data_IF_244286142662
#
_entry.id   IF_244286142662
#
_cell.length_a   1.000
_cell.length_b   1.000
_cell.length_c   1.000
_cell.angle_alpha   90.00
_cell.angle_beta   90.00
_cell.angle_gamma   90.00
#
_symmetry.space_group_name_H-M   'P 1'
#
loop_
_entity.id
_entity.type
_entity.pdbx_description
1 polymer ?
#
# COMPACT_ATOMS: atom_id res chain seq x y z
N UNK A 1 -14.27 -0.07 -8.11
CA UNK A 1 -12.58 -0.50 -8.24
C UNK A 1 -13.20 -1.15 -6.64
N UNK A 2 -12.63 -2.24 -6.55
CA UNK A 2 -12.56 -2.91 -5.05
C UNK A 2 -11.36 -2.93 -4.24
N UNK A 3 -11.13 -1.72 -3.55
CA UNK A 3 -10.06 -1.09 -3.10
C UNK A 3 -9.10 -1.93 -1.51
N UNK A 4 -10.03 -2.74 -0.92
CA UNK A 4 -9.70 -4.05 -0.03
C UNK A 4 -9.03 -5.07 -0.92
N UNK A 5 -9.17 -5.82 -2.07
CA UNK A 5 -8.18 -6.58 -3.35
C UNK A 5 -7.25 -5.64 -3.64
N UNK A 6 -6.93 -4.52 -3.89
CA UNK A 6 -5.87 -3.66 -4.32
C UNK A 6 -5.14 -3.85 -3.08
N UNK A 7 -5.93 -3.70 -1.72
CA UNK A 7 -5.12 -3.06 -0.52
C UNK A 7 -4.23 -4.38 -0.50
N UNK A 8 -4.50 -5.51 -0.41
CA UNK A 8 -4.36 -6.96 -0.01
C UNK A 8 -2.89 -7.33 -1.45
N UNK A 9 -3.37 -6.87 -2.60
CA UNK A 9 -2.55 -6.97 -3.68
C UNK A 9 -1.30 -6.62 -3.40
N UNK A 10 -1.23 -4.68 -2.73
CA UNK A 10 -0.07 -4.38 -2.84
C UNK A 10 0.79 -4.77 -1.79
N UNK A 11 -0.03 -5.00 -0.45
CA UNK A 11 0.21 -5.94 0.73
C UNK A 11 1.49 -7.51 0.39
N UNK A 12 0.72 -8.03 -0.79
CA UNK A 12 1.93 -9.03 -1.73
C UNK A 12 2.76 -8.69 -2.21
N UNK A 13 2.58 -7.86 -3.28
CA UNK A 13 3.87 -7.15 -3.53
C UNK A 13 4.74 -6.99 -2.91
N UNK A 14 4.55 -6.34 -1.70
CA UNK A 14 6.02 -5.83 -0.44
C UNK A 14 6.08 -6.87 0.03
N UNK A 15 5.25 -8.31 0.43
CA UNK A 15 5.56 -8.89 1.36
C UNK A 15 6.36 -10.33 0.09
N UNK A 16 6.32 -9.99 -0.61
CA UNK A 16 7.14 -10.65 -1.83
C UNK A 16 8.53 -10.20 -2.39
N UNK A 17 8.77 -9.34 -2.03
CA UNK A 17 10.17 -8.36 -1.99
C UNK A 17 10.38 -8.26 -0.38
N UNK A 18 10.00 -8.59 0.68
CA UNK A 18 10.75 -8.68 1.49
C UNK A 18 11.54 -8.01 2.22
N UNK A 19 10.85 -6.55 1.72
CA UNK A 19 10.91 -5.31 3.17
C UNK A 19 9.83 -4.83 3.60
N UNK A 20 9.59 -4.21 4.59
CA UNK A 20 8.83 -3.43 5.68
C UNK A 20 7.90 -2.56 4.81
N UNK A 21 6.62 -2.63 5.85
CA UNK A 21 6.33 -1.38 5.49
C UNK A 21 6.78 0.31 5.12
N UNK A 22 7.48 0.24 6.45
CA UNK A 22 8.43 1.51 6.45
C UNK A 22 9.44 1.83 5.12
N UNK A 23 10.14 0.48 4.85
CA UNK A 23 11.04 0.26 3.65
C UNK A 23 9.95 0.89 2.13
N UNK A 24 9.04 0.41 1.81
CA UNK A 24 8.12 0.24 0.99
C UNK A 24 7.30 2.25 1.00
N UNK A 25 7.21 2.52 2.15
CA UNK A 25 6.50 3.77 1.84
C UNK A 25 7.74 4.38 1.26
N UNK A 26 8.89 4.65 1.92
CA UNK A 26 10.15 5.45 1.28
C UNK A 26 9.94 5.36 0.24
N UNK A 27 9.63 3.88 -0.33
CA UNK A 27 10.22 3.85 -2.44
C UNK A 27 9.60 5.02 -2.91
N UNK A 28 8.50 4.81 -2.05
CA UNK A 28 6.87 5.66 -2.70
C UNK A 28 6.66 6.69 -2.67
N UNK A 29 7.38 7.42 -1.61
CA UNK A 29 7.24 8.57 -0.98
C UNK A 29 5.50 8.77 -0.54
N UNK A 30 5.28 8.03 0.58
CA UNK A 30 4.41 8.00 0.99
C UNK A 30 5.13 7.74 2.50
N UNK A 31 4.06 8.07 3.46
CA UNK A 31 3.91 7.69 4.84
C UNK A 31 3.60 6.11 5.40
N UNK A 32 4.31 5.60 6.13
CA UNK A 32 4.10 4.23 6.63
C UNK A 32 2.69 3.59 7.28
N UNK A 33 2.25 5.39 7.96
CA UNK A 33 0.71 5.22 7.93
C UNK A 33 -0.09 5.47 6.82
N UNK A 34 0.24 5.80 5.54
CA UNK A 34 -0.56 6.32 4.66
C UNK A 34 -0.72 4.62 3.97
N UNK A 35 0.18 4.19 3.82
CA UNK A 35 0.58 2.96 3.29
C UNK A 35 -0.18 1.63 3.72
N UNK A 36 -0.26 1.71 5.61
CA UNK A 36 -1.39 0.28 5.91
C UNK A 36 -2.80 1.08 5.49
N UNK A 37 -3.16 2.27 5.44
CA UNK A 37 -3.81 2.38 5.32
C UNK A 37 -4.68 1.79 3.37
N UNK A 38 -4.01 2.18 2.72
CA UNK A 38 -3.86 1.80 1.21
C UNK A 38 -3.95 -0.25 1.58
N UNK A 39 -2.96 -1.18 1.77
CA UNK A 39 -2.61 -2.04 2.58
C UNK A 39 -4.45 -2.55 3.54
N UNK A 40 -4.72 -2.03 4.06
CA UNK A 40 -6.16 -2.19 4.19
C UNK A 40 -7.36 -2.05 3.80
N UNK A 41 -6.65 -1.45 2.66
CA UNK A 41 -8.42 -1.04 1.88
C UNK A 41 -9.47 0.15 2.46
N UNK A 42 -8.81 0.82 3.53
CA UNK A 42 -9.30 1.83 4.34
C UNK A 42 -9.61 3.47 3.54
N UNK A 43 -8.19 3.27 3.14
CA UNK A 43 -8.21 4.55 2.23
C UNK A 43 -8.04 4.21 0.90
N UNK A 44 -8.22 5.39 -0.61
CA UNK A 44 -8.58 5.02 -1.43
C UNK A 44 -7.24 5.57 -1.97
N UNK A 45 -6.62 4.66 -3.09
CA UNK A 45 -5.54 5.07 -4.01
C UNK A 45 -5.75 5.70 -5.29
N UNK A 46 -6.12 7.54 -5.08
CA UNK A 46 -6.75 8.13 -5.69
C UNK A 46 -5.50 8.61 -7.00
N UNK A 47 -4.46 7.68 -6.76
CA UNK A 47 -2.71 8.25 -7.88
C UNK A 47 -3.62 7.91 -9.38
N UNK A 48 -5.05 7.68 -9.68
CA UNK A 48 -5.33 7.40 -11.33
C UNK A 48 -6.18 8.58 -11.51
N UNK A 49 -6.46 9.38 -10.72
CA UNK A 49 -7.44 10.97 -11.35
C UNK A 49 -6.65 12.17 -11.84
#
# INVERSE_FOLDING_TARGET
MNYEILGQRLRLARERSRISQTEAAQVIDVTAAALNQYESGKRRVDALT
#
